data_IF_659208047591
#
_entry.id   IF_659208047591
#
_cell.length_a   1.000
_cell.length_b   1.000
_cell.length_c   1.000
_cell.angle_alpha   90.00
_cell.angle_beta   90.00
_cell.angle_gamma   90.00
#
_symmetry.space_group_name_H-M   'P 1'
#
loop_
_entity.id
_entity.type
_entity.pdbx_description
1 polymer ?
#
# COMPACT_ATOMS: atom_id res chain seq x y z
N UNK A 1 -3.20 -7.67 8.40
CA UNK A 1 -2.99 -6.96 7.09
C UNK A 1 -1.46 -8.09 6.67
N UNK A 2 -2.21 -8.41 4.89
CA UNK A 2 -1.52 -9.22 4.27
C UNK A 2 -0.68 -8.23 3.61
N UNK A 3 0.23 -7.81 3.82
CA UNK A 3 1.10 -7.26 2.86
C UNK A 3 2.16 -8.12 3.21
N UNK A 4 2.98 -8.88 1.75
CA UNK A 4 3.60 -9.52 1.80
C UNK A 4 4.91 -8.39 1.76
N UNK A 5 5.56 -7.89 2.93
CA UNK A 5 6.68 -6.97 2.43
C UNK A 5 7.58 -7.59 2.55
N UNK A 6 8.01 -7.87 1.83
CA UNK A 6 9.86 -8.81 2.31
C UNK A 6 10.66 -7.79 2.29
N UNK A 7 10.74 -6.66 2.08
CA UNK A 7 11.78 -5.83 2.41
C UNK A 7 11.96 -5.62 3.77
N UNK A 8 13.14 -5.25 4.64
CA UNK A 8 13.06 -5.15 5.82
C UNK A 8 12.75 -6.53 7.14
N UNK A 9 12.14 -7.76 6.39
CA UNK A 9 11.88 -8.40 7.55
C UNK A 9 12.98 -8.97 8.04
N UNK A 10 14.20 -8.85 8.17
CA UNK A 10 15.15 -9.02 9.42
C UNK A 10 15.77 -8.04 10.22
N UNK A 11 15.56 -6.98 9.66
CA UNK A 11 15.45 -5.41 10.61
C UNK A 11 14.35 -5.62 11.45
N UNK A 12 13.31 -5.67 10.99
CA UNK A 12 11.50 -6.03 12.25
C UNK A 12 12.20 -6.44 12.76
N UNK A 13 12.95 -8.09 12.36
CA UNK A 13 12.91 -8.76 13.92
C UNK A 13 14.07 -8.71 14.53
N UNK A 14 15.06 -8.27 14.33
CA UNK A 14 16.02 -7.36 15.04
C UNK A 14 15.77 -6.28 16.25
N UNK A 15 14.94 -5.55 15.46
CA UNK A 15 13.96 -4.54 16.63
C UNK A 15 13.56 -5.18 17.54
N UNK A 16 12.39 -5.61 17.16
CA UNK A 16 11.55 -6.80 17.70
C UNK A 16 11.93 -7.20 18.52
N UNK A 17 13.34 -7.73 18.57
CA UNK A 17 14.21 -8.71 19.48
C UNK A 17 14.75 -8.66 20.58
N UNK A 18 15.21 -6.82 20.23
CA UNK A 18 16.08 -6.06 21.19
C UNK A 18 17.48 -6.35 20.33
N UNK A 19 17.81 -7.14 19.37
CA UNK A 19 19.07 -7.38 19.04
C UNK A 19 19.23 -8.81 19.06
N UNK A 20 18.33 -9.55 19.44
CA UNK A 20 18.77 -11.21 20.03
C UNK A 20 18.62 -12.14 18.67
N UNK A 21 17.64 -11.48 17.81
CA UNK A 21 17.82 -11.82 16.27
C UNK A 21 17.28 -11.30 14.86
N UNK A 22 17.45 -11.67 13.91
CA UNK A 22 17.78 -10.99 12.45
C UNK A 22 18.61 -10.33 12.12
N UNK A 23 19.03 -9.33 11.54
CA UNK A 23 19.71 -8.24 10.80
C UNK A 23 19.88 -6.75 11.65
N UNK A 24 20.96 -6.64 12.03
CA UNK A 24 20.77 -4.88 12.75
C UNK A 24 20.51 -4.13 11.15
N UNK A 25 19.61 -3.34 11.70
CA UNK A 25 19.26 -2.20 10.29
C UNK A 25 20.06 -1.35 10.06
N UNK A 26 20.40 -0.81 9.06
CA UNK A 26 20.99 0.78 8.93
C UNK A 26 20.46 1.74 9.76
N UNK A 27 21.57 3.01 10.18
CA UNK A 27 21.19 3.90 10.90
C UNK A 27 19.81 4.32 10.44
N UNK A 28 19.45 4.88 8.91
CA UNK A 28 18.16 5.29 9.17
C UNK A 28 17.61 4.63 9.76
N UNK A 29 16.94 3.42 9.58
CA UNK A 29 15.87 2.57 9.30
C UNK A 29 15.12 3.20 10.77
N UNK A 30 15.14 3.17 11.90
CA UNK A 30 15.03 3.67 13.65
C UNK A 30 14.67 5.32 12.83
N UNK A 31 15.04 6.17 12.73
CA UNK A 31 14.82 7.12 12.08
C UNK A 31 13.14 7.29 11.46
N UNK A 32 13.15 6.50 10.28
CA UNK A 32 12.27 6.48 9.19
C UNK A 32 10.70 5.70 9.98
N UNK A 33 11.03 5.04 11.49
CA UNK A 33 10.04 4.19 11.92
C UNK A 33 9.67 5.83 12.81
N UNK A 34 10.36 5.93 13.24
CA UNK A 34 9.58 8.01 14.00
C UNK A 34 8.88 8.40 13.46
N UNK A 35 9.31 8.54 11.55
CA UNK A 35 8.99 9.32 10.67
C UNK A 35 7.23 9.10 10.12
N UNK A 36 7.23 7.48 10.84
CA UNK A 36 6.05 7.09 10.26
C UNK A 36 4.90 6.87 11.12
N UNK A 37 5.47 6.73 12.34
CA UNK A 37 4.79 7.13 13.09
C UNK A 37 4.26 8.65 13.90
N UNK A 38 5.00 9.34 13.42
CA UNK A 38 4.93 11.10 13.65
C UNK A 38 3.33 11.10 12.42
N UNK A 39 3.72 10.77 11.13
CA UNK A 39 2.80 10.53 10.53
C UNK A 39 1.63 10.31 10.52
N UNK A 40 1.49 8.93 11.36
CA UNK A 40 0.23 8.41 11.53
C UNK A 40 -0.41 8.93 12.84
N UNK A 41 0.18 9.99 13.08
CA UNK A 41 -0.33 10.55 14.57
C UNK A 41 -0.86 12.13 13.83
N UNK A 42 -0.25 12.36 12.51
CA UNK A 42 -0.66 13.79 12.61
C UNK A 42 -2.20 13.92 11.63
N UNK A 43 -2.76 15.32 11.82
CA UNK A 43 -4.20 15.34 11.59
C UNK A 43 -4.11 14.96 10.23
N UNK A 44 -5.46 14.45 9.52
CA UNK A 44 -5.58 14.22 8.28
C UNK A 44 -5.70 15.21 7.52
N UNK A 45 -4.83 15.27 6.35
CA UNK A 45 -4.91 16.37 5.41
C UNK A 45 -4.06 17.94 6.30
N UNK A 46 -3.05 17.60 6.98
CA UNK A 46 -2.30 18.86 7.76
C UNK A 46 -1.27 19.13 6.72
N UNK A 47 -0.46 20.08 7.07
CA UNK A 47 1.02 20.36 6.08
C UNK A 47 1.60 19.72 6.92
N UNK A 48 1.91 19.58 8.31
CA UNK A 48 2.92 18.17 8.88
C UNK A 48 2.64 17.28 8.09
N UNK A 49 1.54 16.49 7.82
CA UNK A 49 1.09 14.88 7.44
C UNK A 49 1.99 14.72 5.88
N UNK A 50 1.57 16.82 5.29
CA UNK A 50 2.42 16.58 3.96
C UNK A 50 3.84 16.53 3.83
N UNK A 51 4.15 17.06 4.68
CA UNK A 51 5.69 16.65 4.63
C UNK A 51 6.75 15.42 5.25
N UNK A 52 5.89 15.32 6.00
CA UNK A 52 6.02 13.68 6.80
C UNK A 52 6.45 12.55 5.66
N UNK A 53 4.57 12.96 4.69
CA UNK A 53 4.81 11.87 3.56
C UNK A 53 5.80 12.25 2.45
N UNK A 54 6.35 13.29 1.91
CA UNK A 54 7.18 13.40 1.07
C UNK A 54 8.60 13.10 1.77
N UNK A 55 9.10 13.91 3.05
CA UNK A 55 10.22 13.37 3.65
C UNK A 55 10.56 11.42 3.28
N UNK A 56 9.05 10.93 4.18
CA UNK A 56 9.04 9.49 4.07
C UNK A 56 9.68 8.98 2.19
N UNK A 57 8.55 9.41 1.59
CA UNK A 57 8.95 9.42 0.35
C UNK A 57 10.26 9.66 0.03
N UNK A 58 10.96 10.58 -0.29
CA UNK A 58 12.11 11.06 -0.60
C UNK A 58 12.75 9.60 -0.41
N UNK A 59 13.13 8.92 1.07
CA UNK A 59 13.55 8.29 1.69
C UNK A 59 13.49 6.85 0.83
N UNK A 60 12.40 6.42 0.77
CA UNK A 60 12.06 5.10 -0.19
C UNK A 60 13.02 5.23 -1.37
N UNK A 61 12.96 6.39 -2.39
CA UNK A 61 13.48 6.29 -3.21
C UNK A 61 14.62 6.34 -3.11
N UNK A 62 15.74 6.97 -2.01
CA UNK A 62 16.70 7.11 -1.86
C UNK A 62 17.64 6.22 -1.97
N UNK A 63 16.93 5.75 -0.97
CA UNK A 63 17.68 4.15 -0.20
C UNK A 63 17.11 2.72 -1.68
N UNK A 64 16.49 3.37 -2.33
CA UNK A 64 16.12 2.21 -3.50
C UNK A 64 15.20 0.86 -3.04
N UNK A 65 14.30 1.30 -2.33
CA UNK A 65 13.47 0.45 -1.49
C UNK A 65 12.76 -0.54 -2.13
N UNK A 66 11.72 0.64 -3.29
CA UNK A 66 11.52 0.02 -4.67
C UNK A 66 11.60 0.53 -5.68
N UNK A 67 11.86 -0.36 -6.32
CA UNK A 67 12.11 -0.11 -8.11
C UNK A 67 10.54 -0.25 -8.82
N UNK A 68 9.80 0.51 -9.10
CA UNK A 68 8.83 0.85 -10.48
C UNK A 68 8.90 0.00 -11.56
N UNK A 69 8.50 -0.84 -12.03
CA UNK A 69 8.75 -1.26 -13.47
C UNK A 69 7.71 -0.81 -14.32
N UNK A 70 6.62 -1.38 -14.03
CA UNK A 70 4.65 -0.74 -14.82
C UNK A 70 4.13 -0.59 -13.59
N UNK A 71 3.16 -0.18 -14.30
CA UNK A 71 1.27 -0.65 -13.33
C UNK A 71 0.46 -0.89 -14.31
N UNK A 72 0.76 -2.17 -13.45
CA UNK A 72 -0.43 -3.14 -14.21
C UNK A 72 -2.01 -2.51 -14.71
N UNK A 73 -2.27 -2.37 -15.55
CA UNK A 73 -4.12 -2.07 -16.19
C UNK A 73 -5.19 -3.38 -15.26
N UNK A 74 -5.90 -3.18 -14.58
CA UNK A 74 -7.05 -4.09 -14.09
C UNK A 74 -8.16 -4.11 -14.85
N UNK A 75 -8.17 -4.57 -15.81
CA UNK A 75 -9.40 -4.47 -16.60
C UNK A 75 -10.25 -5.64 -16.48
N UNK A 76 -11.44 -5.14 -16.29
CA UNK A 76 -12.85 -5.81 -16.25
C UNK A 76 -13.55 -6.78 -17.60
N UNK A 77 -13.25 -7.68 -16.78
CA UNK A 77 -13.68 -8.67 -18.65
C UNK A 77 -15.04 -9.36 -18.19
N UNK A 78 -16.35 -8.96 -18.95
CA UNK A 78 -17.51 -9.69 -18.77
C UNK A 78 -17.89 -10.19 -19.60
N UNK A 79 -19.44 -10.99 -19.71
CA UNK A 79 -20.05 -10.88 -20.99
C UNK A 79 -20.94 -10.21 -21.12
N UNK A 80 -21.46 -9.27 -22.57
CA UNK A 80 -22.12 -8.82 -22.82
C UNK A 80 -23.15 -8.66 -22.75
N UNK A 81 -23.77 -9.88 -22.19
CA UNK A 81 -25.28 -10.10 -21.54
C UNK A 81 -25.23 -9.85 -20.19
N UNK A 82 -24.48 -9.38 -19.52
CA UNK A 82 -24.43 -8.83 -18.60
C UNK A 82 -24.50 -7.22 -18.32
N UNK A 83 -25.56 -6.83 -17.47
CA UNK A 83 -25.78 -5.74 -17.99
C UNK A 83 -25.63 -5.10 -16.11
N UNK A 84 -25.68 -3.39 -16.37
CA UNK A 84 -25.24 -2.88 -15.39
C UNK A 84 -24.15 -2.89 -14.94
N UNK A 85 -22.80 -3.41 -15.49
CA UNK A 85 -21.71 -3.19 -14.83
C UNK A 85 -21.07 -1.84 -14.88
N UNK A 86 -20.49 -1.72 -14.15
CA UNK A 86 -19.67 -0.22 -14.33
C UNK A 86 -18.46 -0.32 -14.87
N UNK A 87 -18.16 0.27 -15.97
CA UNK A 87 -16.91 0.41 -16.92
C UNK A 87 -15.74 0.64 -15.82
N UNK A 88 -15.83 1.60 -15.10
CA UNK A 88 -14.64 1.73 -14.07
C UNK A 88 -14.84 1.81 -13.04
N UNK A 89 -14.17 1.46 -11.53
CA UNK A 89 -14.47 1.70 -10.23
C UNK A 89 -13.00 1.96 -9.69
N UNK A 90 -12.80 2.71 -8.69
CA UNK A 90 -11.50 2.80 -7.96
C UNK A 90 -11.30 1.13 -7.33
N UNK A 91 -10.37 0.53 -7.79
CA UNK A 91 -9.71 -0.57 -7.17
C UNK A 91 -9.10 0.02 -5.89
N UNK A 92 -9.03 -0.71 -4.74
CA UNK A 92 -7.82 -0.71 -3.88
C UNK A 92 -7.81 -1.98 -3.26
N UNK A 93 -6.19 -2.11 -2.48
CA UNK A 93 -6.40 -3.61 -1.81
C UNK A 93 -7.98 -3.81 -0.91
N UNK A 94 -8.23 -3.25 -0.06
CA UNK A 94 -9.46 -3.61 1.00
C UNK A 94 -10.81 -3.67 0.13
N UNK A 95 -10.79 -3.07 -1.20
CA UNK A 95 -12.17 -3.15 -2.34
C UNK A 95 -11.49 -3.41 -3.63
N UNK A 96 -11.22 -4.34 -3.58
CA UNK A 96 -10.66 -5.32 -4.30
C UNK A 96 -11.46 -6.51 -5.06
N UNK A 97 -11.56 -7.18 -6.54
CA UNK A 97 -12.41 -8.10 -6.87
C UNK A 97 -13.88 -7.31 -7.21
N UNK A 98 -14.75 -7.81 -7.16
CA UNK A 98 -15.88 -7.55 -7.59
C UNK A 98 -16.97 -6.69 -6.65
N UNK A 99 -16.26 -6.62 -5.47
CA UNK A 99 -17.06 -5.65 -4.48
C UNK A 99 -17.43 -4.17 -5.18
N UNK A 100 -16.34 -3.63 -5.86
CA UNK A 100 -16.58 -2.03 -5.98
C UNK A 100 -17.62 -2.14 -7.23
N UNK A 101 -17.84 -2.91 -7.93
CA UNK A 101 -18.30 -2.98 -8.96
C UNK A 101 -19.92 -3.40 -9.03
N UNK A 102 -20.70 -3.79 -7.53
CA UNK A 102 -21.63 -3.71 -7.00
C UNK A 102 -21.96 -4.62 -7.57
N UNK A 103 -21.71 -6.29 -7.96
CA UNK A 103 -22.42 -6.97 -8.64
C UNK A 103 -23.79 -7.81 -7.35
N UNK A 104 -24.36 -7.05 -6.99
CA UNK A 104 -25.72 -7.38 -6.98
C UNK A 104 -26.73 -6.99 -7.56
N UNK A 105 -26.08 -5.71 -8.07
CA UNK A 105 -27.17 -5.07 -9.08
C UNK A 105 -26.89 -5.33 -10.60
N UNK A 106 -26.31 -6.46 -10.95
CA UNK A 106 -25.71 -7.20 -12.21
C UNK A 106 -27.25 -7.99 -12.30
N UNK A 107 -27.40 -7.92 -13.85
CA UNK A 107 -28.55 -8.98 -14.52
C UNK A 107 -27.89 -9.70 -15.93
N UNK A 108 -28.27 -10.62 -15.71
CA UNK A 108 -28.48 -11.15 -17.12
C UNK A 108 -29.63 -10.79 -18.23
N UNK A 109 -29.38 -10.28 -19.67
CA UNK A 109 -29.93 -9.95 -20.33
C UNK A 109 -30.59 -11.39 -21.05
N UNK A 110 -31.62 -12.04 -21.19
CA UNK A 110 -32.04 -13.03 -22.05
C UNK A 110 -32.70 -12.96 -23.37
#
# INVERSE_FOLDING_TARGET
GYFDIRTGMLWAEYLESDGASGVEPPAWVPEMIEDVNAFQSAPIGSDEQKELAIKLATKMVDEMLFIGTVLAPAPLIHNNDLKNVTDFVTTSYEYYRTYPYLPVQWWLDE
#
